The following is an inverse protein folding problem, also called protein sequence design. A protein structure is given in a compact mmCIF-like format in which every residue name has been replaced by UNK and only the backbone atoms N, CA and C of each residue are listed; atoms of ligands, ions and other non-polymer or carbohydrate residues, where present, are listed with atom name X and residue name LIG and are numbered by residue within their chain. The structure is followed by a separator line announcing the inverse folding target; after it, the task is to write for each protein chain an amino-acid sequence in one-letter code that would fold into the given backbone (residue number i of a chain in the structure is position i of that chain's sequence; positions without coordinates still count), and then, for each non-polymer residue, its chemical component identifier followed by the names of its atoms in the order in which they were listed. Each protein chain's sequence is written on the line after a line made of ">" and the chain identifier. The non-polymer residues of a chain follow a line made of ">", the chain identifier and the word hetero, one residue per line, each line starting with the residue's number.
data_IF_596286236991
#
_entry.id   IF_596286236991
#
_cell.length_a   1.000
_cell.length_b   1.000
_cell.length_c   1.000
_cell.angle_alpha   90.00
_cell.angle_beta   90.00
_cell.angle_gamma   90.00
#
_symmetry.space_group_name_H-M   'P 1'
#
loop_
_entity.id
_entity.type
_entity.pdbx_description
1 polymer ?
#
# COMPACT_ATOMS: atom_id res chain seq x y z
N UNK A 1 58.53 0.61 -44.46
CA UNK A 1 58.62 0.25 -43.15
C UNK A 1 57.93 1.03 -42.87
N UNK A 2 56.24 1.04 -43.42
CA UNK A 2 55.31 2.26 -42.36
C UNK A 2 53.94 1.62 -42.39
N UNK A 3 53.57 0.65 -41.22
CA UNK A 3 52.33 0.06 -41.08
C UNK A 3 51.87 -0.03 -39.74
N UNK A 4 52.21 -0.04 -38.87
CA UNK A 4 52.52 -0.64 -37.27
C UNK A 4 51.74 0.66 -36.83
N UNK A 5 52.49 1.78 -36.93
CA UNK A 5 51.81 3.08 -35.71
C UNK A 5 50.79 3.78 -35.75
N UNK A 6 49.96 3.52 -37.42
CA UNK A 6 49.03 3.99 -37.44
C UNK A 6 47.67 3.22 -36.43
N UNK A 7 47.77 1.79 -36.29
CA UNK A 7 46.54 1.65 -35.36
C UNK A 7 46.34 1.96 -33.76
N UNK A 8 47.13 2.10 -33.01
CA UNK A 8 47.25 2.29 -31.76
C UNK A 8 46.80 3.54 -31.62
N UNK A 9 47.80 4.97 -32.18
CA UNK A 9 47.12 6.49 -31.78
C UNK A 9 45.55 6.65 -32.00
N UNK A 10 44.62 5.88 -32.78
CA UNK A 10 43.12 6.28 -33.54
C UNK A 10 42.50 5.50 -32.24
N UNK A 11 43.02 4.21 -32.04
CA UNK A 11 41.95 3.23 -30.99
C UNK A 11 42.23 3.78 -29.45
N UNK A 12 42.88 4.32 -29.01
CA UNK A 12 43.60 4.82 -27.40
C UNK A 12 42.84 6.02 -26.91
N UNK A 13 41.86 6.81 -27.85
CA UNK A 13 41.20 7.90 -27.40
C UNK A 13 39.77 7.12 -27.67
N UNK A 14 39.47 6.43 -28.49
CA UNK A 14 38.07 5.60 -28.89
C UNK A 14 37.58 4.98 -28.05
N UNK A 15 38.76 4.15 -27.10
CA UNK A 15 38.55 3.68 -25.91
C UNK A 15 38.26 4.64 -24.48
N UNK A 16 39.02 6.12 -24.55
CA UNK A 16 38.99 6.46 -23.56
C UNK A 16 38.11 7.44 -23.53
N UNK A 17 37.25 7.73 -24.85
CA UNK A 17 36.18 8.27 -25.18
C UNK A 17 34.89 7.42 -24.47
N UNK A 18 34.83 5.92 -24.71
CA UNK A 18 33.86 4.77 -24.40
C UNK A 18 34.07 4.51 -22.61
N UNK A 19 34.86 4.59 -22.00
CA UNK A 19 35.21 4.69 -20.54
C UNK A 19 34.71 6.20 -19.83
N UNK A 20 34.59 7.18 -20.94
CA UNK A 20 34.41 8.50 -20.10
C UNK A 20 33.22 8.98 -20.38
N UNK A 21 32.36 8.50 -21.06
CA UNK A 21 30.79 8.87 -22.01
C UNK A 21 30.01 8.11 -20.55
N UNK A 22 30.02 6.86 -19.95
CA UNK A 22 29.06 7.01 -19.05
C UNK A 22 29.39 7.78 -17.66
N UNK A 23 30.18 8.78 -17.46
CA UNK A 23 30.35 9.63 -16.43
C UNK A 23 29.43 11.28 -16.83
N UNK A 24 29.74 11.18 -18.33
CA UNK A 24 28.91 12.57 -18.59
C UNK A 24 27.22 12.60 -18.74
N UNK A 25 27.02 10.57 -19.17
CA UNK A 25 25.70 10.85 -18.56
C UNK A 25 24.99 10.03 -17.39
N UNK A 26 26.06 10.16 -16.31
CA UNK A 26 25.72 10.50 -15.10
C UNK A 26 24.91 11.56 -14.73
N UNK A 27 23.94 11.87 -15.40
CA UNK A 27 23.04 12.80 -14.85
C UNK A 27 23.12 12.94 -13.43
N UNK A 28 23.32 14.00 -12.59
CA UNK A 28 22.62 14.21 -11.60
C UNK A 28 20.24 13.89 -11.36
N UNK A 29 20.53 13.08 -11.86
CA UNK A 29 18.30 13.26 -12.37
C UNK A 29 18.35 12.35 -10.52
N UNK A 30 16.88 13.36 -9.99
CA UNK A 30 16.76 13.14 -8.55
C UNK A 30 16.14 11.51 -9.41
N UNK A 31 16.63 10.38 -8.38
CA UNK A 31 16.28 9.19 -8.32
C UNK A 31 14.49 9.48 -7.93
N UNK A 32 13.88 8.86 -8.46
CA UNK A 32 12.43 8.83 -8.38
C UNK A 32 12.60 8.15 -7.15
N UNK A 33 12.01 9.36 -6.02
CA UNK A 33 11.81 8.81 -5.09
C UNK A 33 10.19 8.52 -4.30
N UNK A 34 10.96 7.03 -4.06
CA UNK A 34 9.61 6.28 -4.11
C UNK A 34 8.68 6.56 -2.60
N UNK A 35 7.65 6.92 -2.76
CA UNK A 35 6.78 7.75 -1.96
C UNK A 35 6.73 6.56 -0.72
N UNK A 36 6.82 6.93 0.60
CA UNK A 36 7.15 5.87 1.50
C UNK A 36 5.68 5.25 1.44
N UNK A 37 4.46 4.28 1.95
CA UNK A 37 3.66 4.03 2.04
C UNK A 37 3.31 4.28 3.07
N UNK A 38 2.16 4.48 3.66
CA UNK A 38 1.66 4.38 4.94
C UNK A 38 0.64 3.61 5.24
N UNK A 39 0.65 2.90 6.65
CA UNK A 39 0.07 1.91 7.53
C UNK A 39 -0.49 2.21 8.41
N UNK A 40 -1.78 1.50 8.79
CA UNK A 40 -2.99 1.63 9.48
C UNK A 40 -3.10 0.77 10.13
N UNK A 41 -3.72 0.00 11.40
CA UNK A 41 -4.04 -1.06 11.72
C UNK A 41 -4.98 -0.66 12.75
N UNK A 42 -5.95 -1.14 12.80
CA UNK A 42 -7.02 -1.10 13.96
C UNK A 42 -7.94 -2.59 13.86
N UNK A 43 -8.71 -2.91 15.38
CA UNK A 43 -9.44 -3.77 15.20
C UNK A 43 -11.05 -3.46 15.50
N UNK A 44 -11.76 -4.28 15.22
CA UNK A 44 -13.00 -4.44 15.10
C UNK A 44 -13.94 -5.81 16.20
N UNK A 45 -14.75 -5.41 16.99
CA UNK A 45 -15.38 -7.35 17.24
C UNK A 45 -16.42 -7.94 16.33
N UNK A 46 -15.78 -7.22 14.71
CA UNK A 46 -17.08 -7.71 13.91
C UNK A 46 -16.61 -8.94 13.49
N UNK A 47 -16.94 -10.10 12.43
CA UNK A 47 -16.28 -11.03 12.58
C UNK A 47 -15.60 -11.14 10.74
N UNK A 48 -14.43 -11.51 10.55
CA UNK A 48 -13.78 -11.32 9.40
C UNK A 48 -14.44 -11.36 8.16
N UNK A 49 -15.42 -11.48 7.88
CA UNK A 49 -16.03 -12.36 6.46
C UNK A 49 -17.19 -10.72 6.75
N UNK A 50 -18.01 -10.47 7.51
CA UNK A 50 -18.55 -9.15 7.71
C UNK A 50 -17.56 -8.17 7.55
N UNK A 51 -16.55 -7.89 8.31
CA UNK A 51 -15.47 -6.88 7.38
C UNK A 51 -14.99 -6.93 6.25
N UNK A 52 -14.49 -7.80 5.98
CA UNK A 52 -14.34 -8.31 3.99
C UNK A 52 -15.06 -7.97 3.29
N UNK A 53 -16.53 -7.97 3.52
CA UNK A 53 -17.94 -7.59 2.88
C UNK A 53 -17.78 -6.68 2.93
N UNK A 54 -17.48 -5.86 4.02
CA UNK A 54 -17.55 -3.97 4.39
C UNK A 54 -16.88 -3.55 3.38
N UNK A 55 -15.62 -4.44 4.13
CA UNK A 55 -14.24 -3.34 2.61
C UNK A 55 -14.51 -3.68 1.33
N UNK A 56 -14.98 -4.85 0.71
CA UNK A 56 -15.33 -5.28 -0.66
C UNK A 56 -16.14 -4.13 -1.02
N UNK A 57 -17.61 -4.07 -0.08
CA UNK A 57 -18.81 -3.02 -0.53
C UNK A 57 -17.99 -1.46 -1.07
N UNK A 58 -17.60 -1.53 -0.50
CA UNK A 58 -16.83 0.39 0.17
C UNK A 58 -16.11 0.55 -1.24
N UNK A 59 -15.08 -0.76 -1.65
CA UNK A 59 -14.39 -0.95 -3.16
C UNK A 59 -15.41 -0.86 -3.88
N UNK A 60 -16.16 -1.27 -4.41
CA UNK A 60 -17.16 -1.57 -5.16
C UNK A 60 -17.87 0.06 -5.65
N UNK A 61 -18.56 0.88 -4.22
CA UNK A 61 -18.45 2.07 -4.33
C UNK A 61 -17.90 2.88 -5.15
N UNK A 62 -16.44 2.63 -4.56
CA UNK A 62 -15.44 4.20 -5.13
C UNK A 62 -15.26 3.63 -6.85
N UNK A 63 -15.43 2.47 -7.30
CA UNK A 63 -15.31 1.81 -8.58
C UNK A 63 -16.55 2.75 -9.25
N UNK A 64 -17.56 2.78 -8.72
CA UNK A 64 -19.29 3.39 -8.95
C UNK A 64 -19.01 4.87 -9.24
N UNK A 65 -18.17 5.18 -8.45
CA UNK A 65 -18.07 7.30 -8.11
C UNK A 65 -17.11 7.40 -9.34
N UNK A 66 -15.91 6.56 -9.46
CA UNK A 66 -15.21 6.70 -10.72
C UNK A 66 -15.49 6.88 -11.64
N UNK A 67 -16.90 6.10 -12.29
CA UNK A 67 -17.21 5.76 -13.38
C UNK A 67 -17.96 6.07 -13.63
N UNK A 68 -19.12 7.40 -13.22
CA UNK A 68 -20.22 8.16 -12.77
C UNK A 68 -19.73 9.70 -13.02
N UNK A 69 -18.10 10.02 -13.21
CA UNK A 69 -17.50 11.32 -13.28
C UNK A 69 -17.44 11.57 -15.00
N UNK A 70 -17.71 12.99 -14.91
CA UNK A 70 -18.09 13.21 -16.58
C UNK A 70 -16.84 13.25 -17.45
N UNK A 71 -16.90 12.33 -18.40
CA UNK A 71 -15.80 12.35 -19.36
C UNK A 71 -15.84 13.95 -20.14
N UNK A 72 -14.71 14.75 -19.72
CA UNK A 72 -14.53 15.83 -20.37
C UNK A 72 -13.67 15.49 -21.81
N UNK A 73 -14.54 15.38 -22.82
CA UNK A 73 -13.92 14.98 -24.20
C UNK A 73 -13.52 16.33 -24.51
N UNK A 74 -12.72 16.71 -24.87
CA UNK A 74 -12.73 18.19 -25.85
C UNK A 74 -12.65 17.73 -27.01
N UNK A 75 -12.46 17.56 -27.36
CA UNK A 75 -12.83 17.05 -29.17
C UNK A 75 -12.84 15.34 -29.68
N UNK A 76 -14.11 15.57 -30.76
CA UNK A 76 -14.80 14.62 -31.02
C UNK A 76 -13.17 13.47 -32.04
N UNK A 77 -12.51 14.05 -32.57
CA UNK A 77 -12.16 14.01 -34.06
C UNK A 77 -10.37 13.27 -33.83
N UNK A 78 -10.22 12.78 -32.25
CA UNK A 78 -8.90 11.71 -32.98
C UNK A 78 -9.25 10.42 -32.15
N UNK A 79 -8.70 9.41 -32.73
CA UNK A 79 -8.35 8.09 -32.41
C UNK A 79 -8.25 7.81 -31.36
N UNK A 80 -9.26 6.94 -31.09
CA UNK A 80 -9.81 6.31 -29.83
C UNK A 80 -8.06 5.48 -29.57
N UNK A 81 -8.18 6.44 -28.13
CA UNK A 81 -7.17 6.21 -27.33
C UNK A 81 -7.64 5.11 -26.37
N UNK A 82 -7.45 3.78 -26.10
CA UNK A 82 -7.81 2.38 -25.53
C UNK A 82 -7.99 3.48 -24.15
N UNK A 83 -9.21 3.13 -23.55
CA UNK A 83 -9.52 3.78 -22.37
C UNK A 83 -8.73 3.05 -20.90
N UNK A 84 -7.53 3.32 -20.41
CA UNK A 84 -6.77 3.17 -19.15
C UNK A 84 -7.75 3.17 -18.07
N UNK A 85 -8.40 1.82 -17.79
CA UNK A 85 -8.94 1.96 -16.19
C UNK A 85 -8.42 2.51 -15.29
N UNK A 86 -8.94 3.71 -15.01
CA UNK A 86 -8.40 4.26 -13.34
C UNK A 86 -8.28 3.46 -12.30
N UNK A 87 -9.58 2.43 -12.25
CA UNK A 87 -9.27 1.85 -11.05
C UNK A 87 -9.11 0.27 -11.07
N UNK A 88 -8.34 -0.41 -10.48
CA UNK A 88 -8.26 -1.93 -10.88
C UNK A 88 -8.17 -2.60 -9.56
N UNK A 89 -9.15 -3.77 -8.96
CA UNK A 89 -8.93 -4.65 -7.93
C UNK A 89 -8.35 -5.74 -8.57
N UNK A 90 -6.95 -5.74 -8.23
CA UNK A 90 -5.75 -6.30 -8.30
C UNK A 90 -5.67 -7.73 -8.09
N UNK A 91 -6.26 -8.10 -6.75
CA UNK A 91 -6.17 -9.43 -6.03
C UNK A 91 -7.32 -9.23 -5.08
N UNK A 92 -7.91 -10.47 -4.92
CA UNK A 92 -9.14 -10.86 -3.88
C UNK A 92 -8.85 -11.87 -3.41
N UNK A 93 -8.58 -12.26 -2.24
CA UNK A 93 -8.49 -13.19 -1.48
C UNK A 93 -9.26 -13.21 -0.48
N UNK A 94 -10.78 -13.50 -0.29
CA UNK A 94 -11.81 -13.94 1.01
C UNK A 94 -11.32 -14.95 2.14
N UNK A 95 -11.28 -14.56 3.35
CA UNK A 95 -11.99 -12.88 3.67
C UNK A 95 -10.45 -12.11 4.23
N UNK A 96 -9.54 -12.49 3.47
CA UNK A 96 -7.90 -12.01 4.35
C UNK A 96 -7.04 -11.26 3.58
N UNK A 97 -7.19 -11.20 2.38
CA UNK A 97 -6.77 -9.98 1.35
C UNK A 97 -7.47 -9.29 0.24
N UNK A 98 -7.36 -8.28 0.41
CA UNK A 98 -8.08 -7.60 -1.00
C UNK A 98 -7.00 -5.94 -1.62
N UNK A 99 -6.63 -6.77 -2.99
CA UNK A 99 -5.65 -5.26 -3.23
C UNK A 99 -6.06 -4.64 -4.17
N UNK A 100 -5.99 -3.24 -4.36
CA UNK A 100 -6.92 -2.09 -5.21
C UNK A 100 -5.73 -1.48 -5.75
N UNK A 101 -5.67 -0.99 -7.01
CA UNK A 101 -4.68 0.41 -7.45
C UNK A 101 -5.72 1.28 -8.06
N UNK A 102 -5.41 2.27 -7.67
CA UNK A 102 -6.12 3.74 -8.39
C UNK A 102 -4.88 4.37 -9.42
N UNK A 103 -5.03 4.63 -10.60
CA UNK A 103 -3.89 5.44 -11.20
C UNK A 103 -3.75 6.90 -10.69
N UNK A 104 -4.55 7.66 -9.30
CA UNK A 104 -4.13 8.49 -9.00
C UNK A 104 -3.84 8.56 -7.63
N UNK A 105 -4.41 7.71 -7.15
CA UNK A 105 -4.22 7.55 -5.50
C UNK A 105 -3.01 6.30 -5.10
N UNK A 106 -2.83 5.81 -6.11
CA UNK A 106 -1.95 4.26 -5.81
C UNK A 106 -2.25 3.10 -5.26
N UNK A 107 -1.78 2.21 -5.00
CA UNK A 107 -2.34 0.76 -4.68
C UNK A 107 -2.35 1.03 -3.09
N UNK A 108 -3.11 0.27 -2.20
CA UNK A 108 -4.27 0.11 -1.63
C UNK A 108 -4.11 -1.53 -0.96
N UNK A 109 -3.65 -2.00 -0.35
CA UNK A 109 -3.98 -3.64 0.53
C UNK A 109 -4.42 -3.59 2.04
N UNK A 110 -5.38 -4.39 2.10
CA UNK A 110 -5.97 -4.66 2.94
C UNK A 110 -5.74 -6.31 3.53
N UNK A 111 -4.94 -6.00 4.59
CA UNK A 111 -4.90 -7.47 5.03
C UNK A 111 -5.52 -7.47 6.13
N UNK A 112 -6.75 -8.83 6.51
CA UNK A 112 -7.15 -8.83 7.79
C UNK A 112 -7.08 -10.23 8.21
N UNK A 113 -7.19 -10.56 9.78
CA UNK A 113 -6.86 -11.29 10.45
C UNK A 113 -7.43 -11.57 11.61
N UNK A 114 -8.28 -12.57 11.51
CA UNK A 114 -9.05 -12.87 12.64
C UNK A 114 -8.43 -12.87 14.09
N UNK A 115 -8.69 -12.39 15.34
CA UNK A 115 -8.22 -12.35 16.70
C UNK A 115 -8.78 -13.79 17.29
N UNK A 116 -7.71 -14.18 17.81
CA UNK A 116 -8.30 -15.61 18.74
C UNK A 116 -9.28 -14.96 19.93
N UNK A 117 -9.89 -15.39 20.06
CA UNK A 117 -11.21 -14.59 21.47
C UNK A 117 -12.01 -13.83 21.03
N UNK A 118 -12.09 -13.76 19.27
CA UNK A 118 -13.42 -12.66 18.63
C UNK A 118 -12.74 -11.48 18.08
N UNK A 119 -13.48 -11.27 16.97
CA UNK A 119 -13.11 -9.96 16.26
C UNK A 119 -11.96 -10.05 15.16
N UNK A 120 -11.31 -8.80 14.39
CA UNK A 120 -10.91 -8.88 13.46
C UNK A 120 -9.89 -7.92 13.72
N UNK A 121 -8.29 -7.91 13.38
CA UNK A 121 -7.33 -6.95 12.81
C UNK A 121 -7.36 -6.58 11.40
N UNK A 122 -7.44 -5.68 11.08
CA UNK A 122 -7.76 -4.83 9.97
C UNK A 122 -5.96 -4.36 9.66
N UNK A 123 -5.45 -4.32 9.04
CA UNK A 123 -4.13 -3.79 8.12
C UNK A 123 -4.05 -3.15 6.69
N UNK A 124 -4.04 -2.08 6.80
CA UNK A 124 -4.14 -1.23 5.37
C UNK A 124 -2.97 -0.41 5.31
N UNK A 125 -1.75 -0.92 3.92
CA UNK A 125 -0.94 -0.37 3.11
C UNK A 125 -1.62 0.34 2.25
N UNK A 126 -1.31 1.88 2.29
CA UNK A 126 -1.77 2.75 0.95
C UNK A 126 -0.96 3.90 0.83
N UNK A 127 -0.85 4.67 -0.28
CA UNK A 127 -0.29 5.44 -0.99
C UNK A 127 -0.58 6.62 -0.15
N UNK A 128 0.17 7.55 0.50
CA UNK A 128 -0.57 8.81 1.03
C UNK A 128 -1.53 9.35 0.46
N UNK A 129 -1.64 9.46 -1.08
CA UNK A 129 -3.03 9.90 -1.86
C UNK A 129 -4.10 9.20 -1.59
N UNK A 130 -4.25 8.26 -1.13
CA UNK A 130 -5.42 7.33 -0.44
C UNK A 130 -5.45 7.86 1.29
N UNK A 131 -5.26 8.66 1.63
CA UNK A 131 -5.19 8.94 3.40
C UNK A 131 -6.53 9.22 3.68
N UNK A 132 -6.88 10.04 3.10
CA UNK A 132 -8.70 10.90 3.28
C UNK A 132 -9.13 10.15 2.95
N UNK A 133 -9.47 8.76 2.15
CA UNK A 133 -10.34 7.38 1.74
C UNK A 133 -9.76 6.83 2.67
N UNK A 134 -9.05 6.40 3.21
CA UNK A 134 -8.78 5.63 4.41
C UNK A 134 -8.75 6.01 5.44
N UNK A 135 -9.07 7.10 6.22
CA UNK A 135 -9.58 7.89 7.27
C UNK A 135 -10.81 7.89 7.70
N UNK A 136 -11.06 7.85 5.89
CA UNK A 136 -12.96 8.23 6.20
C UNK A 136 -13.55 6.60 6.69
N UNK A 137 -13.02 5.62 5.92
CA UNK A 137 -13.39 4.35 5.72
C UNK A 137 -12.84 3.83 7.11
N UNK A 138 -11.98 4.15 8.22
CA UNK A 138 -11.46 4.01 9.31
C UNK A 138 -12.47 4.24 10.53
N UNK A 139 -12.89 5.71 9.96
CA UNK A 139 -14.40 6.48 10.48
C UNK A 139 -15.69 5.27 10.66
N UNK A 140 -16.09 4.86 9.91
CA UNK A 140 -17.14 4.17 9.84
C UNK A 140 -17.04 2.63 10.88
N UNK A 141 -16.31 2.30 11.26
CA UNK A 141 -15.85 1.01 12.78
C UNK A 141 -16.42 1.56 13.56
N UNK A 142 -16.75 1.07 14.70
CA UNK A 142 -17.27 1.50 15.50
C UNK A 142 -16.02 1.94 16.76
N UNK A 143 -15.52 3.09 17.27
CA UNK A 143 -15.00 3.12 18.34
C UNK A 143 -15.02 2.83 19.42
N UNK A 144 -16.02 1.39 19.50
CA UNK A 144 -16.21 0.85 20.42
C UNK A 144 -14.99 0.28 21.79
N UNK A 145 -14.91 0.44 22.49
CA UNK A 145 -14.02 -0.29 23.30
C UNK A 145 -14.42 -1.68 23.21
N UNK A 146 -13.84 -2.56 22.97
CA UNK A 146 -14.39 -3.79 23.51
C UNK A 146 -14.38 -4.45 24.79
N UNK A 147 -15.73 -4.14 25.22
CA UNK A 147 -15.75 -4.27 26.38
C UNK A 147 -15.23 -5.79 27.15
N UNK A 148 -14.01 -5.89 27.62
CA UNK A 148 -13.41 -7.15 27.54
C UNK A 148 -12.07 -6.74 27.39
N UNK A 149 -11.79 -6.11 26.22
CA UNK A 149 -10.31 -6.19 26.19
C UNK A 149 -9.50 -4.97 26.72
N UNK A 150 -8.46 -5.11 27.21
CA UNK A 150 -7.74 -4.17 27.76
C UNK A 150 -6.48 -3.44 26.88
N UNK A 151 -5.59 -2.56 26.66
CA UNK A 151 -4.50 -2.27 25.73
C UNK A 151 -3.49 -2.64 26.54
N UNK A 152 -2.44 -3.42 26.01
CA UNK A 152 -1.44 -3.48 26.66
C UNK A 152 -0.51 -2.31 27.39
N UNK A 153 -0.07 -2.27 28.06
CA UNK A 153 0.64 -1.36 28.88
C UNK A 153 1.86 -1.11 28.61
N UNK A 154 2.57 -1.67 28.03
CA UNK A 154 3.35 -1.69 27.13
C UNK A 154 3.59 -1.00 26.14
N UNK A 155 2.69 -1.59 25.05
CA UNK A 155 2.89 -1.11 23.70
C UNK A 155 1.51 -0.46 22.98
N UNK A 156 0.37 -0.40 24.11
CA UNK A 156 -1.19 -0.17 23.85
C UNK A 156 -1.77 -0.79 23.06
N UNK A 157 -1.64 -1.82 22.18
CA UNK A 157 -2.29 -2.45 21.30
C UNK A 157 -3.62 -3.27 21.89
N UNK A 158 -4.43 -3.32 21.79
CA UNK A 158 -5.08 -4.28 22.38
C UNK A 158 -5.51 -5.91 22.60
N UNK A 159 -5.51 -6.47 23.43
CA UNK A 159 -5.14 -7.62 24.32
C UNK A 159 -6.44 -8.50 24.80
N UNK A 160 -6.68 -9.16 24.39
CA UNK A 160 -7.63 -10.02 25.58
C UNK A 160 -7.70 -9.73 26.82
N UNK A 161 -8.03 -10.67 28.25
CA UNK A 161 -7.76 -10.19 29.67
C UNK A 161 -7.01 -11.43 30.00
N UNK A 162 -7.11 -12.48 29.05
CA UNK A 162 -6.95 -13.62 29.03
C UNK A 162 -5.65 -14.12 28.95
N UNK A 163 -4.47 -13.21 28.22
CA UNK A 163 -3.08 -13.41 27.78
C UNK A 163 -2.58 -13.07 28.88
N UNK A 164 -1.35 -14.10 29.61
CA UNK A 164 -0.51 -14.04 30.11
C UNK A 164 1.04 -13.08 29.64
N UNK A 165 1.13 -12.78 28.56
CA UNK A 165 1.69 -12.07 27.60
C UNK A 165 0.97 -11.92 26.56
N UNK A 166 2.26 -10.44 26.14
CA UNK A 166 1.28 -9.68 24.65
C UNK A 166 2.05 -10.26 23.44
N UNK A 167 1.02 -10.39 22.37
CA UNK A 167 1.56 -11.68 21.87
C UNK A 167 2.29 -10.24 20.43
N UNK A 168 1.92 -8.69 20.80
CA UNK A 168 2.50 -8.07 19.90
C UNK A 168 4.32 -7.85 20.08
N UNK A 169 4.40 -7.31 21.83
CA UNK A 169 5.87 -6.86 21.84
C UNK A 169 6.32 -7.71 23.36
N UNK A 170 5.81 -8.89 23.04
CA UNK A 170 6.71 -9.90 24.15
C UNK A 170 6.57 -9.47 26.03
N UNK A 171 5.38 -8.58 25.99
CA UNK A 171 5.80 -8.33 27.51
C UNK A 171 4.91 -8.84 28.13
N UNK A 172 5.36 -9.42 29.73
CA UNK A 172 4.50 -9.75 30.54
C UNK A 172 2.97 -8.75 30.88
N UNK A 173 2.09 -9.54 30.82
CA UNK A 173 0.68 -9.14 31.17
C UNK A 173 0.50 -9.61 32.68
N UNK A 174 0.11 -8.39 33.75
CA UNK A 174 -0.17 -9.07 34.89
C UNK A 174 -1.88 -9.51 35.05
N UNK A 175 -1.91 -10.56 34.99
CA UNK A 175 -2.90 -11.08 34.86
C UNK A 175 -2.82 -11.94 36.00
N UNK A 176 -3.52 -11.12 37.08
CA UNK A 176 -3.60 -12.23 38.51
C UNK A 176 -4.72 -11.12 38.90
N UNK A 177 -5.93 -11.44 38.87
CA UNK A 177 -7.33 -11.52 39.75
C UNK A 177 -7.52 -12.41 40.98
N UNK A 178 -7.05 -12.53 42.02
CA UNK A 178 -7.58 -13.52 43.29
C UNK A 178 -8.81 -13.03 43.07
#
# INVERSE_FOLDING_TARGET
>A
MAQEEMSAFFLLPLLLLCCLLPLLFRGIGPRPTEVAKEVDVWITPQKIEDVFDGISKMVENWKAEIQAEPKKSLLPFMGGKKEEKRFEVVQSIPPRLLRVFDKREGETVFELTEIEGGGTSIRVSYHPFAKSRIQTFKAQFPAKILTGWQSCPSCGKPILPDFVVCPYCSQKLKGEKA
#
